data_IF_085736749741
#
_entry.id   IF_085736749741
#
_cell.length_a   1.000
_cell.length_b   1.000
_cell.length_c   1.000
_cell.angle_alpha   90.00
_cell.angle_beta   90.00
_cell.angle_gamma   90.00
#
_symmetry.space_group_name_H-M   'P 1'
#
loop_
_entity.id
_entity.type
_entity.pdbx_description
1 polymer ?
#
# COMPACT_ATOMS: atom_id res chain seq x y z
N UNK A 1 -15.48 -15.24 -17.74
CA UNK A 1 -16.79 -15.05 -17.58
C UNK A 1 -17.11 -15.97 -16.10
N UNK A 2 -16.75 -15.80 -15.09
CA UNK A 2 -16.68 -16.47 -13.64
C UNK A 2 -17.46 -15.95 -13.08
N UNK A 3 -19.16 -16.83 -12.53
CA UNK A 3 -20.49 -16.35 -12.21
C UNK A 3 -20.25 -15.35 -11.06
N UNK A 4 -21.16 -14.44 -11.14
CA UNK A 4 -21.38 -13.57 -9.87
C UNK A 4 -21.69 -14.28 -8.63
N UNK A 5 -22.20 -14.68 -7.97
CA UNK A 5 -22.64 -15.90 -7.21
C UNK A 5 -21.34 -16.25 -6.12
N UNK A 6 -20.46 -16.59 -6.40
CA UNK A 6 -19.02 -17.18 -5.81
C UNK A 6 -18.40 -15.44 -4.74
N UNK A 7 -18.94 -14.84 -5.32
CA UNK A 7 -18.33 -13.07 -4.91
C UNK A 7 -19.55 -12.47 -3.74
N UNK A 8 -20.27 -13.10 -3.55
CA UNK A 8 -21.36 -12.48 -2.30
C UNK A 8 -21.02 -13.35 -1.43
N UNK A 9 -20.77 -14.44 -1.21
CA UNK A 9 -20.74 -15.48 0.32
C UNK A 9 -19.19 -14.88 0.58
N UNK A 10 -18.23 -14.67 -0.04
CA UNK A 10 -17.01 -14.15 0.38
C UNK A 10 -16.88 -12.96 1.15
N UNK A 11 -17.86 -12.10 0.32
CA UNK A 11 -17.92 -10.39 1.01
C UNK A 11 -18.06 -10.29 2.71
N UNK A 12 -18.49 -11.03 3.50
CA UNK A 12 -18.84 -11.15 4.75
C UNK A 12 -17.61 -11.50 5.82
N UNK A 13 -16.80 -12.62 5.52
CA UNK A 13 -15.52 -12.98 5.72
C UNK A 13 -14.42 -12.75 5.25
N UNK A 14 -13.86 -12.46 4.14
CA UNK A 14 -12.76 -11.42 3.63
C UNK A 14 -12.67 -10.17 3.85
N UNK A 15 -13.23 -9.26 4.41
CA UNK A 15 -13.04 -8.24 5.00
C UNK A 15 -11.78 -8.47 5.90
N UNK A 16 -11.74 -9.10 6.65
CA UNK A 16 -10.51 -9.76 7.12
C UNK A 16 -9.64 -9.93 6.44
N UNK A 17 -9.79 -10.76 5.86
CA UNK A 17 -8.60 -11.53 5.17
C UNK A 17 -7.82 -10.13 3.94
N UNK A 18 -8.94 -9.70 3.36
CA UNK A 18 -8.17 -8.62 3.00
C UNK A 18 -8.05 -7.56 3.47
N UNK A 19 -8.63 -7.34 4.45
CA UNK A 19 -7.86 -6.18 5.64
C UNK A 19 -6.40 -6.31 6.22
N UNK A 20 -6.32 -7.70 6.36
CA UNK A 20 -4.61 -7.95 6.71
C UNK A 20 -4.00 -8.23 5.10
N UNK A 21 -4.43 -8.29 4.57
CA UNK A 21 -3.28 -8.57 3.33
C UNK A 21 -3.29 -7.34 2.60
N UNK A 22 -4.25 -6.40 2.32
CA UNK A 22 -4.10 -5.70 1.64
C UNK A 22 -3.61 -4.30 1.95
N UNK A 23 -3.80 -3.98 3.50
CA UNK A 23 -3.34 -3.16 4.48
C UNK A 23 -2.09 -3.23 5.01
N UNK A 24 -2.28 -4.53 5.48
CA UNK A 24 -1.43 -4.80 6.41
C UNK A 24 0.10 -5.34 6.15
N UNK A 25 0.27 -5.87 4.61
CA UNK A 25 1.31 -6.61 4.61
C UNK A 25 2.70 -5.04 4.09
N UNK A 26 2.28 -4.23 3.57
CA UNK A 26 3.25 -3.23 3.78
C UNK A 26 3.50 -2.87 5.46
N UNK A 27 2.68 -2.63 6.25
CA UNK A 27 2.72 -2.13 7.25
C UNK A 27 3.66 -3.27 8.34
N UNK A 28 3.34 -4.36 8.25
CA UNK A 28 4.28 -5.14 8.67
C UNK A 28 5.47 -5.47 8.41
N UNK A 29 5.71 -4.95 7.28
CA UNK A 29 7.19 -5.32 6.90
C UNK A 29 8.02 -3.97 7.31
N UNK A 30 7.54 -2.42 7.59
CA UNK A 30 7.65 -1.14 7.95
C UNK A 30 8.08 -1.35 9.58
N UNK A 31 7.12 -2.03 9.90
CA UNK A 31 7.23 -2.35 11.19
C UNK A 31 8.15 -3.29 12.25
N UNK A 32 8.43 -4.32 11.10
CA UNK A 32 9.27 -5.11 11.29
C UNK A 32 10.49 -4.44 10.97
N UNK A 33 11.10 -3.92 10.31
CA UNK A 33 12.49 -3.05 10.07
C UNK A 33 12.03 -2.06 11.11
N UNK A 34 11.25 -1.70 11.85
CA UNK A 34 11.32 -0.21 12.83
C UNK A 34 11.94 -1.15 13.95
N UNK A 35 11.05 -2.31 14.10
CA UNK A 35 11.41 -2.90 15.56
C UNK A 35 12.46 -4.35 15.45
N UNK A 36 12.67 -4.55 14.79
CA UNK A 36 14.17 -5.56 14.69
C UNK A 36 15.00 -4.97 13.84
N UNK A 37 15.17 -4.19 13.47
CA UNK A 37 16.53 -3.62 12.83
C UNK A 37 16.63 -2.12 13.53
N UNK A 38 16.03 -1.59 14.33
CA UNK A 38 16.05 0.06 14.60
C UNK A 38 16.30 0.69 13.36
N UNK A 39 16.11 0.37 12.45
CA UNK A 39 16.27 1.18 10.67
C UNK A 39 15.51 2.99 11.48
N UNK A 40 15.81 4.06 10.60
CA UNK A 40 15.20 5.39 10.25
C UNK A 40 14.33 5.82 9.84
N UNK A 41 12.99 5.93 10.10
CA UNK A 41 11.31 5.71 9.65
C UNK A 41 11.66 5.93 8.60
N UNK A 42 12.07 7.01 7.57
CA UNK A 42 12.52 7.82 6.74
C UNK A 42 13.22 6.09 5.46
N UNK A 43 13.85 5.50 6.08
CA UNK A 43 15.12 4.63 5.62
C UNK A 43 14.01 3.25 5.04
N UNK A 44 13.30 2.39 6.42
CA UNK A 44 12.47 1.84 6.65
C UNK A 44 11.73 1.95 5.80
N UNK A 45 10.68 2.84 5.77
CA UNK A 45 9.34 3.27 4.25
C UNK A 45 10.48 3.24 3.39
N UNK A 46 11.20 3.86 2.54
CA UNK A 46 12.09 3.83 1.52
C UNK A 46 12.26 2.28 1.28
N UNK A 47 12.93 1.72 1.86
CA UNK A 47 13.33 0.09 1.82
C UNK A 47 11.76 -1.14 1.32
N UNK A 48 10.85 -0.55 2.35
CA UNK A 48 9.58 -1.41 2.30
C UNK A 48 9.17 -0.93 0.74
N UNK A 49 9.40 0.41 0.28
CA UNK A 49 8.44 1.25 -0.83
C UNK A 49 8.81 0.22 -2.13
N UNK A 50 10.14 -0.15 -2.25
CA UNK A 50 11.49 -0.19 -2.93
C UNK A 50 11.27 -1.50 -2.81
N UNK A 51 10.95 -2.91 -2.04
CA UNK A 51 10.63 -4.28 -2.53
C UNK A 51 9.40 -4.32 -2.64
N UNK A 52 7.98 -3.53 -2.49
CA UNK A 52 6.59 -3.72 -2.97
C UNK A 52 6.84 -3.25 -4.41
N UNK A 53 7.09 -2.31 -4.53
CA UNK A 53 7.26 -1.30 -6.08
C UNK A 53 7.62 -2.18 -7.01
N UNK A 54 9.59 -2.48 -6.70
CA UNK A 54 10.19 -3.18 -7.84
C UNK A 54 9.74 -5.30 -8.20
N UNK A 55 9.39 -5.92 -7.78
CA UNK A 55 9.57 -7.02 -7.67
C UNK A 55 8.05 -7.22 -7.81
N UNK A 56 7.39 -6.79 -6.01
CA UNK A 56 5.38 -7.12 -6.32
C UNK A 56 4.90 -6.55 -7.14
N UNK A 57 5.10 -5.53 -7.32
CA UNK A 57 4.06 -4.79 -8.50
C UNK A 57 4.57 -5.41 -10.21
N UNK A 58 5.71 -5.86 -10.56
CA UNK A 58 5.77 -6.49 -11.72
C UNK A 58 5.52 -7.65 -11.83
N UNK A 59 5.52 -8.07 -10.95
CA UNK A 59 4.99 -9.89 -11.10
C UNK A 59 3.62 -9.91 -11.18
N UNK A 60 2.74 -8.86 -10.10
CA UNK A 60 1.64 -8.53 -10.17
C UNK A 60 0.86 -8.47 -11.54
N UNK A 61 1.47 -7.06 -12.31
CA UNK A 61 1.13 -6.50 -13.34
C UNK A 61 1.19 -7.45 -14.37
N UNK A 62 2.42 -8.89 -14.29
CA UNK A 62 2.02 -9.73 -15.21
C UNK A 62 1.59 -10.79 -15.48
N UNK A 63 1.08 -10.76 -14.15
CA UNK A 63 -0.45 -11.94 -13.73
C UNK A 63 -1.79 -10.97 -14.16
N UNK A 64 -1.86 -9.84 -13.92
CA UNK A 64 -2.86 -9.42 -14.34
C UNK A 64 -3.30 -8.82 -15.93
N UNK A 65 -2.01 -9.03 -16.69
CA UNK A 65 -1.92 -8.95 -17.89
C UNK A 65 -2.41 -10.35 -18.79
N UNK A 66 -1.50 -11.42 -17.84
CA UNK A 66 -1.78 -12.55 -18.82
C UNK A 66 -3.26 -12.97 -18.30
N UNK A 67 -4.05 -12.42 -17.46
CA UNK A 67 -5.73 -12.45 -17.41
C UNK A 67 -6.63 -11.98 -17.95
N UNK A 68 -5.98 -10.74 -18.90
CA UNK A 68 -7.18 -10.30 -19.99
C UNK A 68 -7.57 -8.73 -19.09
N UNK A 69 -7.29 -8.83 -17.97
CA UNK A 69 -7.83 -7.59 -17.46
C UNK A 69 -7.22 -6.22 -16.86
N UNK A 70 -6.34 -6.12 -18.59
CA UNK A 70 -5.75 -4.93 -18.12
C UNK A 70 -6.23 -4.11 -19.79
N UNK A 71 -6.88 -2.68 -19.00
CA UNK A 71 -7.45 -1.66 -19.95
C UNK A 71 -6.30 -1.04 -20.35
N UNK A 72 -5.00 -1.30 -21.55
CA UNK A 72 -4.02 -0.15 -21.78
C UNK A 72 -3.94 1.44 -21.65
N UNK A 73 -5.19 1.67 -22.34
CA UNK A 73 -5.64 3.35 -22.33
C UNK A 73 -5.52 3.89 -21.20
N UNK A 74 -6.45 3.01 -20.46
CA UNK A 74 -6.57 3.62 -18.71
C UNK A 74 -5.56 3.28 -17.87
N UNK A 75 -4.57 2.37 -18.03
CA UNK A 75 -3.67 1.92 -17.03
C UNK A 75 -1.94 2.90 -17.64
N UNK A 76 -2.10 3.17 -18.65
CA UNK A 76 -1.21 4.43 -18.79
C UNK A 76 -1.66 6.04 -18.77
N UNK A 77 -2.57 6.38 -18.72
CA UNK A 77 -3.22 7.68 -17.92
C UNK A 77 -3.05 7.53 -16.52
N UNK A 78 -3.46 6.53 -15.85
CA UNK A 78 -3.27 6.04 -14.45
C UNK A 78 -1.76 6.30 -13.59
N UNK A 79 -0.66 5.76 -14.50
CA UNK A 79 0.55 5.68 -14.51
C UNK A 79 1.55 6.91 -14.86
N UNK A 80 0.99 7.82 -15.93
CA UNK A 80 1.16 9.31 -15.68
C UNK A 80 1.12 9.92 -14.84
N UNK A 81 -0.28 9.89 -14.51
CA UNK A 81 -0.68 10.32 -12.73
C UNK A 81 0.09 10.06 -11.53
N UNK A 82 0.13 9.13 -11.49
CA UNK A 82 0.56 8.20 -10.56
C UNK A 82 2.18 8.47 -9.99
N UNK A 83 2.75 8.57 -11.41
CA UNK A 83 4.05 8.85 -11.48
C UNK A 83 4.71 10.07 -10.80
N UNK A 84 3.62 11.22 -11.63
CA UNK A 84 3.96 12.59 -10.92
C UNK A 84 3.63 12.94 -10.04
N UNK A 85 2.31 12.61 -9.18
CA UNK A 85 1.57 12.49 -7.61
C UNK A 85 2.94 11.62 -6.42
N UNK A 86 3.46 10.45 -6.63
CA UNK A 86 4.40 9.95 -6.36
C UNK A 86 5.58 10.67 -5.87
N UNK A 87 6.30 11.52 -7.22
CA UNK A 87 7.52 12.05 -6.96
C UNK A 87 7.18 13.39 -6.31
N UNK A 88 5.74 14.18 -6.47
CA UNK A 88 6.05 15.23 -5.32
C UNK A 88 5.82 14.58 -4.04
N UNK A 89 4.95 13.79 -3.53
CA UNK A 89 4.67 13.65 -2.89
C UNK A 89 5.77 12.96 -2.22
N UNK A 90 6.82 11.88 -2.44
CA UNK A 90 8.26 12.02 -2.16
C UNK A 90 8.94 12.92 -1.59
N UNK A 91 9.04 14.13 -2.64
CA UNK A 91 9.76 15.52 -2.65
C UNK A 91 9.19 16.21 -1.00
N UNK A 92 8.13 15.80 -0.75
CA UNK A 92 7.72 16.69 0.50
C UNK A 92 7.50 15.83 1.51
N UNK A 93 7.60 14.27 1.74
CA UNK A 93 8.26 13.63 2.75
C UNK A 93 9.65 13.59 2.84
N UNK A 94 10.43 13.91 2.30
CA UNK A 94 12.31 13.69 2.57
C UNK A 94 12.53 15.16 3.00
N UNK A 95 11.49 16.46 3.33
CA UNK A 95 12.31 17.74 3.85
C UNK A 95 11.63 17.23 5.26
N UNK A 96 10.90 16.47 5.81
CA UNK A 96 10.38 16.35 7.09
C UNK A 96 11.36 16.24 8.14
N UNK A 97 11.29 16.57 9.01
CA UNK A 97 11.63 16.56 10.25
C UNK A 97 11.64 14.22 10.73
N UNK A 98 12.83 13.82 10.86
CA UNK A 98 12.44 12.24 11.22
C UNK A 98 11.69 12.18 12.60
N UNK A 99 11.63 13.10 13.49
CA UNK A 99 10.67 12.92 14.71
C UNK A 99 8.99 14.04 14.31
N UNK A 100 9.09 14.27 13.32
CA UNK A 100 7.71 14.92 13.04
C UNK A 100 7.06 13.67 12.03
N UNK A 101 8.04 13.05 11.54
CA UNK A 101 7.21 12.11 10.22
C UNK A 101 6.47 11.13 11.24
N UNK A 102 7.66 10.35 12.34
CA UNK A 102 7.50 9.55 13.21
C UNK A 102 5.71 10.24 14.21
N UNK A 103 5.54 11.31 14.19
CA UNK A 103 4.20 11.36 15.39
C UNK A 103 3.24 12.16 13.93
N UNK A 104 3.27 12.37 12.90
CA UNK A 104 2.66 12.35 11.95
C UNK A 104 1.92 10.97 11.20
N UNK A 105 2.40 9.48 11.05
CA UNK A 105 2.53 8.50 10.72
C UNK A 105 1.71 7.74 12.25
N UNK A 106 1.74 7.89 13.32
CA UNK A 106 1.20 7.14 14.42
C UNK A 106 0.11 8.26 14.79
N UNK A 107 -0.10 9.92 14.46
CA UNK A 107 -1.55 10.54 14.79
C UNK A 107 -2.51 9.45 13.71
N UNK A 108 -1.58 9.77 12.66
CA UNK A 108 -2.48 8.88 10.85
C UNK A 108 -3.30 7.65 11.31
N UNK A 109 -1.94 6.43 12.12
CA UNK A 109 -2.98 5.37 12.47
C UNK A 109 -4.07 5.30 13.63
N UNK A 110 -3.95 6.44 14.45
CA UNK A 110 -5.12 6.14 15.39
C UNK A 110 -5.68 6.81 15.18
N UNK A 111 -5.68 7.81 14.15
CA UNK A 111 -6.83 8.27 13.24
C UNK A 111 -8.19 7.05 12.45
N UNK A 112 -7.17 6.47 11.70
CA UNK A 112 -7.88 5.82 10.67
C UNK A 112 -8.54 4.35 11.87
N UNK A 113 -7.29 3.76 13.13
CA UNK A 113 -8.34 2.91 14.04
C UNK A 113 -9.40 3.93 14.70
N UNK A 114 -9.29 4.65 15.01
CA UNK A 114 -10.80 5.09 15.60
C UNK A 114 -11.88 5.29 14.34
N UNK A 115 -11.22 5.58 13.13
CA UNK A 115 -12.15 5.27 11.81
C UNK A 115 -13.28 4.41 11.79
N UNK A 116 -11.77 3.23 11.97
CA UNK A 116 -12.82 1.75 11.65
C UNK A 116 -13.47 1.21 13.33
N UNK A 117 -13.23 1.62 14.43
CA UNK A 117 -14.18 1.40 15.18
C UNK A 117 -15.77 1.85 15.53
N UNK A 118 -15.73 3.18 14.94
CA UNK A 118 -17.11 3.96 14.66
C UNK A 118 -17.83 3.82 13.58
N UNK A 119 -17.27 2.95 12.49
CA UNK A 119 -17.97 2.73 11.53
C UNK A 119 -18.35 1.56 11.13
#
# INVERSE_FOLDING_TARGET
MKSPIFFCREKRRSSCSMGLVGVGGGAIIIFSLLFAAHFPQKLAQGTTLFIVAAPVSLLAAYNYYKSGFVDLKAGILIMVFFLLFSYIGSSWGTMLPRETLKTLLGIMLFFMGLKLVFF
#
